data_IF_511669196510
#
_entry.id   IF_511669196510
#
_cell.length_a   1.000
_cell.length_b   1.000
_cell.length_c   1.000
_cell.angle_alpha   90.00
_cell.angle_beta   90.00
_cell.angle_gamma   90.00
#
_symmetry.space_group_name_H-M   'P 1'
#
loop_
_entity.id
_entity.type
_entity.pdbx_description
1 polymer ?
#
# COMPACT_ATOMS: atom_id res chain seq x y z
N UNK A 1 20.40 -17.53 8.57
CA UNK A 1 21.25 -18.29 8.73
C UNK A 1 22.42 -18.05 7.67
N UNK A 2 22.00 -17.61 6.52
CA UNK A 2 23.46 -17.19 5.75
C UNK A 2 24.08 -15.99 6.19
N UNK A 3 23.40 -14.94 6.96
CA UNK A 3 23.87 -13.53 6.91
C UNK A 3 24.98 -13.90 8.50
N UNK A 4 24.33 -14.85 9.44
CA UNK A 4 25.30 -15.08 10.58
C UNK A 4 26.78 -15.79 10.20
N UNK A 5 26.33 -16.27 8.90
CA UNK A 5 27.77 -17.22 8.49
C UNK A 5 28.31 -15.99 7.92
N UNK A 6 28.39 -15.01 7.17
CA UNK A 6 29.33 -14.14 6.82
C UNK A 6 29.86 -13.01 7.94
N UNK A 7 29.32 -12.81 8.81
CA UNK A 7 29.64 -12.27 10.26
C UNK A 7 30.53 -12.44 10.96
N UNK A 8 30.14 -13.93 11.11
CA UNK A 8 31.69 -14.61 12.00
C UNK A 8 33.06 -14.86 10.71
N UNK A 9 32.63 -14.84 9.92
CA UNK A 9 33.80 -14.84 8.57
C UNK A 9 34.74 -13.61 8.69
N UNK A 10 33.98 -12.50 8.32
CA UNK A 10 34.10 -10.95 8.42
C UNK A 10 34.82 -10.45 9.17
N UNK A 11 33.88 -11.03 10.79
CA UNK A 11 34.96 -10.89 12.05
C UNK A 11 36.50 -11.31 12.22
N UNK A 12 36.74 -12.87 11.76
CA UNK A 12 38.01 -13.68 11.61
C UNK A 12 38.89 -12.28 10.77
N UNK A 13 38.11 -11.77 9.32
CA UNK A 13 39.19 -11.25 8.64
C UNK A 13 39.39 -10.08 9.03
N UNK A 14 39.00 -9.29 9.96
CA UNK A 14 38.80 -8.13 10.27
C UNK A 14 40.04 -7.86 11.67
N UNK A 15 40.31 -8.99 12.44
CA UNK A 15 41.51 -9.40 13.21
C UNK A 15 42.79 -8.95 12.36
N UNK A 16 42.64 -9.43 11.16
CA UNK A 16 43.61 -9.78 9.74
C UNK A 16 43.72 -8.61 8.75
N UNK A 17 42.89 -7.86 9.08
CA UNK A 17 42.66 -6.53 7.99
C UNK A 17 43.55 -5.86 8.40
N UNK A 18 44.38 -5.75 9.43
CA UNK A 18 45.55 -4.24 9.65
C UNK A 18 46.85 -5.23 8.74
N UNK A 19 46.85 -6.48 8.76
CA UNK A 19 47.69 -7.37 8.04
C UNK A 19 47.32 -7.74 6.58
N UNK A 20 46.39 -7.65 6.34
CA UNK A 20 45.71 -7.00 4.71
C UNK A 20 46.68 -5.65 4.37
N UNK A 21 46.29 -4.60 5.01
CA UNK A 21 46.65 -3.14 4.68
C UNK A 21 48.16 -3.48 4.40
N UNK A 22 48.80 -3.64 5.67
CA UNK A 22 50.21 -3.99 5.48
C UNK A 22 50.65 -4.54 4.08
N UNK A 23 49.90 -5.52 3.64
CA UNK A 23 50.20 -6.55 2.38
C UNK A 23 50.36 -5.14 1.30
N UNK A 24 49.20 -4.96 1.75
CA UNK A 24 49.02 -4.30 0.06
C UNK A 24 49.55 -2.45 0.33
N UNK A 25 49.95 -2.22 1.78
CA UNK A 25 50.71 -0.56 1.51
C UNK A 25 52.08 -0.92 1.04
N UNK A 26 53.24 -2.42 1.36
CA UNK A 26 54.74 -2.66 1.34
C UNK A 26 54.68 -2.68 -0.40
N UNK A 27 55.60 -1.95 -0.60
CA UNK A 27 56.41 -2.65 -2.43
C UNK A 27 56.98 -4.08 -1.97
N UNK A 28 56.18 -4.62 -2.27
CA UNK A 28 56.62 -6.43 -2.12
C UNK A 28 57.28 -6.77 -4.08
N UNK A 29 58.13 -7.41 -3.58
CA UNK A 29 58.65 -8.34 -5.33
C UNK A 29 57.58 -8.49 -5.93
N UNK A 30 58.08 -8.61 -7.36
CA UNK A 30 56.87 -9.33 -8.29
C UNK A 30 56.06 -10.43 -8.01
N UNK A 31 56.54 -11.53 -7.44
CA UNK A 31 56.19 -12.06 -6.96
C UNK A 31 54.89 -12.88 -6.17
N UNK A 32 54.67 -11.69 -5.17
CA UNK A 32 53.95 -11.14 -4.44
C UNK A 32 52.54 -10.16 -4.78
N UNK A 33 53.37 -9.36 -6.20
CA UNK A 33 52.06 -8.62 -6.70
C UNK A 33 50.72 -9.32 -6.81
N UNK A 34 50.43 -10.57 -7.10
CA UNK A 34 49.40 -11.32 -7.19
C UNK A 34 48.53 -11.14 -5.90
N UNK A 35 49.76 -11.49 -4.72
CA UNK A 35 48.86 -11.45 -3.62
C UNK A 35 47.91 -10.71 -3.07
N UNK A 36 49.22 -8.76 -3.10
CA UNK A 36 48.32 -7.75 -3.42
C UNK A 36 47.04 -7.54 -3.98
N UNK A 37 47.20 -7.64 -4.86
CA UNK A 37 46.09 -7.19 -5.70
C UNK A 37 45.06 -8.69 -5.43
N UNK A 38 44.72 -9.52 -4.71
CA UNK A 38 44.26 -10.39 -4.19
C UNK A 38 43.33 -9.54 -2.82
N UNK A 39 44.36 -9.04 -1.99
CA UNK A 39 44.21 -8.42 -0.65
C UNK A 39 43.26 -7.03 -0.91
N UNK A 40 43.48 -6.56 -1.62
CA UNK A 40 43.04 -5.41 -2.75
C UNK A 40 41.84 -5.73 -2.79
N UNK A 41 41.38 -6.38 -3.37
CA UNK A 41 40.55 -7.44 -3.92
C UNK A 41 39.34 -7.53 -2.82
N UNK A 42 39.84 -8.52 -1.74
CA UNK A 42 39.19 -8.93 -0.45
C UNK A 42 38.83 -7.50 0.39
N UNK A 43 39.63 -6.65 0.12
CA UNK A 43 39.27 -5.53 1.23
C UNK A 43 37.77 -4.27 0.42
N UNK A 44 38.21 -4.39 -0.98
CA UNK A 44 37.29 -3.75 -1.71
C UNK A 44 35.76 -4.53 -1.37
N UNK A 45 35.75 -5.92 -1.51
CA UNK A 45 34.58 -6.79 -1.26
C UNK A 45 34.20 -6.32 -0.02
N UNK A 46 34.60 -6.47 1.19
CA UNK A 46 34.52 -5.79 2.69
C UNK A 46 34.04 -4.80 2.35
N UNK A 47 34.17 -3.88 1.89
CA UNK A 47 33.71 -2.58 1.81
C UNK A 47 32.64 -2.33 0.75
N UNK A 48 32.14 -3.38 0.02
CA UNK A 48 31.30 -3.09 -1.49
C UNK A 48 29.72 -3.96 -0.41
N UNK A 49 29.66 -4.82 0.11
CA UNK A 49 28.80 -5.91 0.33
C UNK A 49 29.01 -5.62 2.24
N UNK A 50 29.71 -4.21 2.41
CA UNK A 50 29.22 -3.92 4.40
C UNK A 50 27.98 -3.39 4.24
N UNK A 51 27.18 -3.84 5.51
CA UNK A 51 25.73 -3.57 5.99
C UNK A 51 26.13 -2.34 7.27
N UNK A 52 26.87 -2.20 7.32
CA UNK A 52 27.81 -1.59 8.39
C UNK A 52 27.09 -2.00 9.60
N UNK A 53 26.69 -3.29 9.86
CA UNK A 53 26.72 -3.81 11.06
C UNK A 53 28.01 -3.99 12.19
N UNK A 54 28.75 -4.38 11.78
CA UNK A 54 29.95 -4.51 12.79
C UNK A 54 30.69 -2.62 12.85
N UNK A 55 30.40 -2.04 13.76
CA UNK A 55 30.47 -0.28 14.40
C UNK A 55 32.18 0.10 14.25
N UNK A 56 32.90 -1.09 14.48
CA UNK A 56 34.04 -0.78 14.43
C UNK A 56 34.68 -0.76 13.09
N UNK A 57 34.36 -1.49 11.72
CA UNK A 57 34.44 -1.86 10.79
C UNK A 57 33.28 -0.99 9.89
N UNK A 58 32.77 -0.15 9.62
CA UNK A 58 32.15 0.84 8.91
C UNK A 58 32.30 0.61 7.47
N UNK A 59 32.01 1.15 6.25
CA UNK A 59 32.35 1.47 5.03
C UNK A 59 33.63 2.56 5.30
N UNK A 60 32.58 3.45 5.80
CA UNK A 60 33.25 4.89 6.29
C UNK A 60 35.10 4.51 7.05
N UNK A 61 35.07 3.74 8.16
CA UNK A 61 35.80 3.42 8.62
C UNK A 61 36.91 2.71 7.89
N UNK A 62 36.73 1.90 7.01
CA UNK A 62 37.43 1.27 5.67
C UNK A 62 38.11 1.95 4.95
N UNK A 63 37.32 2.65 4.22
CA UNK A 63 37.46 3.89 3.34
C UNK A 63 38.52 4.73 4.33
N UNK A 64 38.67 5.42 5.13
CA UNK A 64 39.33 5.74 5.41
C UNK A 64 40.61 5.46 6.21
N UNK A 65 40.49 3.94 6.16
CA UNK A 65 41.83 3.13 6.58
C UNK A 65 42.88 3.18 5.00
N UNK A 66 41.78 2.91 3.90
CA UNK A 66 42.99 2.91 2.79
C UNK A 66 43.40 4.23 2.37
N UNK A 67 42.54 5.38 2.34
CA UNK A 67 43.12 6.44 2.26
C UNK A 67 44.28 6.93 3.09
N UNK A 68 44.13 6.71 4.79
CA UNK A 68 45.53 7.03 5.20
C UNK A 68 46.43 6.35 5.05
N UNK A 69 46.56 4.73 5.01
CA UNK A 69 47.45 3.65 4.92
C UNK A 69 48.22 3.32 3.51
N UNK A 70 47.24 2.98 2.60
CA UNK A 70 47.54 2.98 1.16
C UNK A 70 47.14 3.84 0.21
N UNK A 71 46.68 4.87 0.25
CA UNK A 71 45.86 5.68 -0.68
C UNK A 71 45.61 5.30 -1.70
N UNK A 72 43.80 5.89 -2.37
CA UNK A 72 43.17 5.44 -2.88
C UNK A 72 43.53 4.78 -4.56
N UNK A 73 44.46 5.66 -4.78
CA UNK A 73 45.21 5.14 -6.18
C UNK A 73 45.75 4.33 -5.87
N UNK A 74 46.55 4.31 -5.57
CA UNK A 74 47.63 2.77 -4.76
C UNK A 74 47.50 1.81 -4.76
N UNK A 75 45.67 2.16 -3.79
CA UNK A 75 44.84 0.79 -4.14
C UNK A 75 44.02 -0.17 -5.17
N UNK A 76 44.12 1.09 -5.96
CA UNK A 76 43.18 0.29 -7.35
C UNK A 76 44.36 0.45 -8.33
N UNK A 77 45.46 0.48 -8.33
CA UNK A 77 46.53 -0.06 -9.10
C UNK A 77 47.13 -1.50 -8.49
N UNK A 78 46.69 -1.76 -7.33
CA UNK A 78 47.39 -3.00 -6.86
C UNK A 78 46.03 -4.01 -7.23
N UNK A 79 45.06 -3.51 -6.89
CA UNK A 79 43.47 -4.02 -7.37
C UNK A 79 44.07 -4.73 -8.61
N UNK A 80 44.35 -3.89 -9.94
CA UNK A 80 44.72 -4.08 -10.96
C UNK A 80 45.52 -5.46 -11.30
N UNK A 81 46.31 -5.85 -10.30
CA UNK A 81 47.34 -6.98 -10.41
C UNK A 81 47.34 -8.31 -10.50
N UNK A 82 45.84 -8.59 -10.35
CA UNK A 82 45.03 -9.35 -10.62
C UNK A 82 44.74 -9.52 -11.94
N UNK A 83 43.94 -8.62 -12.79
CA UNK A 83 43.88 -8.93 -14.46
C UNK A 83 45.18 -8.44 -15.22
N UNK A 84 46.08 -7.79 -14.63
CA UNK A 84 47.23 -8.01 -15.49
C UNK A 84 47.90 -9.27 -15.72
N UNK A 85 47.58 -10.27 -14.31
CA UNK A 85 48.77 -11.62 -14.04
C UNK A 85 49.06 -12.26 -15.44
N UNK A 86 49.84 -12.89 -16.00
CA UNK A 86 49.98 -13.46 -17.16
C UNK A 86 49.02 -14.81 -17.06
N UNK A 87 48.70 -15.27 -16.31
CA UNK A 87 47.94 -16.70 -16.24
C UNK A 87 46.83 -16.01 -16.29
N UNK A 88 46.34 -14.89 -15.55
CA UNK A 88 44.82 -14.43 -15.70
C UNK A 88 43.88 -14.56 -16.74
N UNK A 89 44.58 -14.36 -17.90
CA UNK A 89 43.76 -13.83 -19.47
C UNK A 89 43.73 -15.61 -19.59
N UNK A 90 44.33 -16.90 -19.53
CA UNK A 90 44.50 -18.08 -19.87
C UNK A 90 43.53 -18.67 -19.06
N UNK A 91 43.33 -18.67 -17.54
CA UNK A 91 42.41 -18.84 -17.18
C UNK A 91 40.80 -18.55 -17.30
N UNK A 92 40.78 -17.37 -17.76
CA UNK A 92 39.64 -16.12 -18.19
C UNK A 92 38.98 -16.79 -19.54
N UNK A 93 39.59 -17.80 -20.13
CA UNK A 93 38.70 -18.61 -21.97
C UNK A 93 38.16 -19.22 -21.22
N UNK A 94 38.64 -20.49 -20.63
CA UNK A 94 37.80 -21.89 -20.75
C UNK A 94 37.35 -22.41 -19.10
N UNK A 95 36.42 -22.83 -18.57
CA UNK A 95 36.39 -23.77 -17.47
C UNK A 95 36.88 -24.85 -17.87
N UNK A 96 37.93 -25.22 -18.19
CA UNK A 96 38.49 -26.61 -18.23
C UNK A 96 39.89 -26.19 -17.37
N UNK A 97 40.29 -26.76 -15.94
CA UNK A 97 41.82 -26.38 -15.62
C UNK A 97 42.76 -27.66 -16.31
N UNK A 98 43.55 -26.69 -17.11
CA UNK A 98 44.35 -27.57 -17.59
C UNK A 98 45.17 -26.81 -17.87
N UNK A 99 46.54 -27.28 -16.73
CA UNK A 99 47.36 -26.57 -16.59
C UNK A 99 48.66 -27.63 -17.25
N UNK A 100 49.71 -26.86 -17.61
CA UNK A 100 51.19 -27.70 -18.07
C UNK A 100 51.99 -28.30 -17.00
N UNK A 101 51.94 -27.51 -15.85
CA UNK A 101 52.91 -28.21 -14.30
C UNK A 101 51.89 -27.36 -13.34
N UNK A 102 51.78 -27.86 -12.03
CA UNK A 102 51.60 -27.65 -10.66
C UNK A 102 51.24 -26.43 -10.12
N UNK A 103 52.59 -25.44 -10.96
CA UNK A 103 52.85 -24.02 -10.58
C UNK A 103 52.28 -22.77 -11.02
N UNK A 104 51.49 -23.49 -12.27
CA UNK A 104 50.46 -22.29 -13.06
C UNK A 104 49.42 -23.02 -12.64
N UNK A 105 48.76 -23.74 -11.46
CA UNK A 105 47.82 -23.63 -10.83
C UNK A 105 47.42 -22.57 -9.87
N UNK A 106 47.00 -21.18 -10.65
CA UNK A 106 47.16 -20.19 -9.85
C UNK A 106 45.33 -19.36 -9.82
N UNK A 107 44.65 -19.51 -11.15
CA UNK A 107 43.65 -18.76 -11.22
C UNK A 107 42.16 -19.61 -11.23
N UNK A 108 41.26 -19.74 -11.04
CA UNK A 108 40.10 -20.67 -11.63
C UNK A 108 39.55 -19.23 -12.70
N UNK A 109 38.52 -20.37 -13.26
CA UNK A 109 37.70 -19.68 -14.23
C UNK A 109 36.54 -18.74 -13.79
N UNK A 110 35.95 -19.21 -12.31
CA UNK A 110 34.64 -18.67 -11.70
C UNK A 110 35.31 -17.43 -11.17
N UNK A 111 36.38 -17.72 -10.80
CA UNK A 111 36.99 -16.52 -9.83
C UNK A 111 37.39 -15.40 -11.11
N UNK A 112 37.99 -15.42 -12.38
CA UNK A 112 37.80 -14.44 -13.29
C UNK A 112 36.67 -14.19 -13.49
N UNK A 113 35.77 -14.17 -13.48
CA UNK A 113 34.56 -13.55 -13.77
C UNK A 113 34.38 -13.02 -13.06
N UNK A 114 34.34 -13.39 -11.51
CA UNK A 114 34.35 -12.63 -10.74
C UNK A 114 34.87 -11.40 -10.06
N UNK A 115 36.24 -11.63 -10.63
CA UNK A 115 37.08 -10.13 -10.76
C UNK A 115 36.77 -9.24 -11.98
N UNK A 116 36.18 -10.29 -13.00
CA UNK A 116 36.19 -9.13 -14.45
C UNK A 116 34.89 -8.16 -13.67
N UNK A 117 33.97 -8.80 -13.31
CA UNK A 117 32.05 -8.39 -12.45
C UNK A 117 32.74 -6.76 -11.42
N UNK A 118 33.59 -7.25 -11.06
CA UNK A 118 34.02 -6.43 -9.38
C UNK A 118 34.64 -5.53 -9.96
N UNK A 119 35.86 -5.59 -10.84
CA UNK A 119 36.60 -4.85 -11.19
C UNK A 119 36.78 -3.61 -12.50
N UNK A 120 35.47 -3.99 -13.34
CA UNK A 120 34.81 -3.31 -14.36
C UNK A 120 35.41 -3.52 -15.66
N UNK A 121 36.06 -4.11 -16.09
CA UNK A 121 36.69 -4.88 -17.26
C UNK A 121 35.80 -4.92 -18.06
N UNK A 122 34.97 -4.27 -18.75
CA UNK A 122 34.04 -4.24 -20.13
C UNK A 122 33.82 -3.05 -20.52
N UNK A 123 34.56 -2.38 -21.41
CA UNK A 123 34.32 -1.51 -22.40
C UNK A 123 33.55 -0.23 -22.39
N UNK A 124 34.10 0.60 -21.91
CA UNK A 124 33.54 2.30 -22.04
C UNK A 124 32.79 2.88 -20.79
N UNK A 125 33.78 3.90 -20.33
CA UNK A 125 33.49 4.98 -19.40
C UNK A 125 32.49 5.04 -18.60
N UNK A 126 31.26 4.30 -18.53
CA UNK A 126 29.94 4.59 -17.46
C UNK A 126 30.09 4.21 -16.16
N UNK A 127 30.99 3.06 -16.34
CA UNK A 127 31.04 2.10 -14.94
C UNK A 127 32.37 2.37 -13.96
N UNK A 128 32.97 3.10 -13.85
CA UNK A 128 34.02 2.67 -12.39
C UNK A 128 34.05 1.41 -12.17
N UNK A 129 35.30 0.78 -11.81
CA UNK A 129 34.90 -1.16 -11.17
C UNK A 129 33.68 -0.70 -9.74
N UNK A 130 32.81 -1.64 -9.31
CA UNK A 130 32.06 -1.51 -8.47
C UNK A 130 32.83 -0.93 -6.96
N UNK A 131 34.11 -1.82 -7.16
CA UNK A 131 35.02 -1.87 -5.92
C UNK A 131 35.57 -0.46 -5.80
N UNK A 132 35.98 0.04 -7.16
CA UNK A 132 37.35 1.83 -7.04
C UNK A 132 35.82 2.21 -7.04
N UNK A 133 34.62 2.31 -7.66
CA UNK A 133 33.51 3.40 -7.34
C UNK A 133 33.16 3.32 -5.35
N UNK A 134 33.16 2.13 -5.32
CA UNK A 134 32.94 2.03 -3.59
C UNK A 134 33.68 2.76 -2.79
N UNK A 135 35.38 2.31 -3.18
CA UNK A 135 36.53 3.41 -2.42
C UNK A 135 36.23 4.89 -2.54
N UNK A 136 35.88 5.73 -3.98
CA UNK A 136 36.33 6.78 -3.99
C UNK A 136 34.60 7.35 -3.63
N UNK A 137 33.78 6.81 -3.54
CA UNK A 137 32.44 7.67 -3.25
C UNK A 137 32.49 8.11 -1.76
N UNK A 138 32.10 9.65 -1.80
CA UNK A 138 32.10 10.12 -0.27
C UNK A 138 30.99 9.96 0.39
N UNK A 139 30.83 9.36 2.08
CA UNK A 139 29.94 9.05 2.96
C UNK A 139 28.88 10.34 2.48
N UNK A 140 29.22 11.73 1.93
CA UNK A 140 27.78 12.27 1.67
C UNK A 140 27.11 12.08 0.41
N UNK A 141 27.82 11.74 -0.78
CA UNK A 141 27.22 11.42 -2.26
C UNK A 141 26.76 9.98 -1.62
N UNK A 142 26.65 8.99 -0.70
CA UNK A 142 26.32 7.70 -0.21
C UNK A 142 24.79 8.30 0.13
N UNK A 143 24.78 9.39 0.88
CA UNK A 143 23.49 9.72 2.02
C UNK A 143 22.64 10.37 0.96
N UNK A 144 23.32 11.52 0.05
CA UNK A 144 22.33 11.75 -1.19
C UNK A 144 21.58 10.89 -1.83
N UNK A 145 22.28 10.03 -2.23
CA UNK A 145 21.56 9.05 -3.33
C UNK A 145 20.91 8.27 -2.86
N UNK A 146 21.31 8.21 -1.00
CA UNK A 146 20.00 7.20 -0.45
C UNK A 146 18.86 8.06 -0.29
N UNK A 147 18.44 9.24 -0.16
CA UNK A 147 17.64 10.31 0.40
C UNK A 147 16.77 10.35 -0.93
N UNK A 148 17.67 10.83 -2.01
CA UNK A 148 16.81 10.98 -3.56
C UNK A 148 15.91 9.80 -3.46
N UNK A 149 16.71 7.92 -3.30
CA UNK A 149 16.19 7.07 -3.33
C UNK A 149 14.37 6.96 -2.19
N UNK A 150 14.96 7.42 -1.50
CA UNK A 150 13.91 7.40 -0.68
C UNK A 150 12.72 8.21 -0.60
N UNK A 151 12.94 9.62 -0.88
CA UNK A 151 11.85 10.41 -1.81
C UNK A 151 11.35 9.72 -3.31
N UNK A 152 12.34 9.03 -3.95
CA UNK A 152 11.42 8.40 -5.25
C UNK A 152 10.40 7.48 -4.67
N UNK A 153 11.29 6.63 -3.69
CA UNK A 153 9.73 5.46 -3.11
C UNK A 153 8.89 5.89 -2.56
N UNK A 154 9.08 6.43 -1.74
CA UNK A 154 7.53 7.94 -1.26
C UNK A 154 7.14 8.28 -1.94
N UNK A 155 7.52 8.86 -3.18
CA UNK A 155 6.52 9.51 -4.50
C UNK A 155 5.65 8.07 -5.17
N UNK A 156 6.67 7.04 -5.24
CA UNK A 156 5.76 5.85 -6.21
C UNK A 156 4.58 5.40 -5.18
N UNK A 157 4.67 5.12 -3.66
CA UNK A 157 4.45 4.64 -2.79
C UNK A 157 2.86 5.89 -2.93
N UNK A 158 3.14 7.09 -2.79
CA UNK A 158 2.17 8.00 -3.08
C UNK A 158 1.04 7.99 -4.58
N UNK A 159 1.68 8.04 -5.69
CA UNK A 159 1.40 7.79 -6.76
C UNK A 159 0.49 6.68 -6.95
N UNK A 160 1.14 5.55 -6.21
CA UNK A 160 0.00 3.92 -6.22
C UNK A 160 -1.09 4.12 -5.19
N UNK A 161 -0.72 4.32 -4.41
CA UNK A 161 -2.32 5.46 -3.65
C UNK A 161 -3.57 6.11 -4.38
N UNK A 162 -3.21 6.76 -5.16
CA UNK A 162 -3.73 7.85 -5.99
C UNK A 162 -4.28 6.93 -6.98
N UNK A 163 -3.53 5.72 -7.74
CA UNK A 163 -4.49 5.25 -8.59
C UNK A 163 -5.01 4.57 -8.09
N UNK A 164 -5.20 3.85 -7.09
CA UNK A 164 -6.10 3.04 -6.10
C UNK A 164 -7.22 3.66 -5.93
N UNK A 165 -6.92 4.88 -5.53
CA UNK A 165 -8.11 5.90 -5.00
C UNK A 165 -8.89 5.99 -6.12
N UNK A 166 -8.84 6.20 -7.44
CA UNK A 166 -8.99 6.64 -8.29
C UNK A 166 -10.10 5.44 -8.92
N UNK A 167 -9.41 4.04 -8.98
CA UNK A 167 -10.20 2.52 -9.84
C UNK A 167 -11.14 2.81 -8.81
N UNK A 168 -10.76 2.73 -7.00
CA UNK A 168 -12.28 2.33 -6.58
C UNK A 168 -13.43 3.37 -6.94
N UNK A 169 -12.91 4.45 -6.88
CA UNK A 169 -14.00 6.05 -6.96
C UNK A 169 -14.37 5.28 -8.71
N UNK A 170 -13.69 4.98 -9.68
CA UNK A 170 -14.71 4.37 -11.17
C UNK A 170 -15.95 3.21 -10.60
N UNK A 171 -14.99 2.36 -10.09
CA UNK A 171 -16.15 1.20 -9.49
C UNK A 171 -17.19 1.82 -8.70
N UNK A 172 -16.93 2.25 -7.80
CA UNK A 172 -18.05 3.33 -7.13
C UNK A 172 -19.44 3.73 -8.23
N UNK A 173 -18.85 4.62 -9.06
CA UNK A 173 -19.36 5.82 -10.26
C UNK A 173 -20.06 4.60 -11.35
N UNK A 174 -19.26 3.15 -11.26
CA UNK A 174 -19.98 2.05 -12.23
C UNK A 174 -21.29 1.37 -11.68
N UNK A 175 -20.82 1.15 -10.32
CA UNK A 175 -22.10 1.02 -9.61
C UNK A 175 -22.96 1.99 -9.43
N UNK A 176 -23.17 3.11 -9.16
CA UNK A 176 -24.50 3.92 -9.11
C UNK A 176 -25.03 3.82 -10.28
N UNK A 177 -24.13 4.09 -11.64
CA UNK A 177 -24.94 4.06 -12.96
C UNK A 177 -26.20 2.81 -13.04
N UNK A 178 -25.48 1.62 -12.70
CA UNK A 178 -26.02 0.69 -13.19
C UNK A 178 -27.31 0.59 -12.22
N UNK A 179 -27.45 1.16 -10.78
CA UNK A 179 -28.36 0.79 -9.94
C UNK A 179 -29.32 2.14 -10.84
N UNK A 180 -28.69 3.36 -11.12
CA UNK A 180 -29.70 4.27 -11.65
C UNK A 180 -30.15 3.39 -12.68
N UNK A 181 -29.94 2.75 -13.56
CA UNK A 181 -30.09 2.53 -15.19
C UNK A 181 -31.34 1.12 -14.78
N UNK A 182 -31.11 0.11 -13.97
CA UNK A 182 -32.28 -0.35 -13.25
C UNK A 182 -33.36 0.00 -12.75
N UNK A 183 -33.21 1.11 -11.71
CA UNK A 183 -34.35 1.53 -11.30
C UNK A 183 -35.02 2.47 -12.12
N UNK A 184 -34.46 2.86 -13.45
CA UNK A 184 -34.99 3.54 -14.53
C UNK A 184 -35.66 2.79 -15.46
N UNK A 185 -35.59 1.51 -15.66
CA UNK A 185 -36.03 0.64 -16.06
C UNK A 185 -37.10 0.42 -15.35
N UNK A 186 -37.23 -0.08 -14.02
CA UNK A 186 -38.25 -0.61 -13.41
C UNK A 186 -39.27 0.39 -12.97
N UNK A 187 -38.77 1.76 -13.62
CA UNK A 187 -39.82 2.81 -13.36
C UNK A 187 -40.78 2.75 -14.46
N UNK A 188 -39.82 2.78 -15.97
CA UNK A 188 -40.56 2.83 -16.68
C UNK A 188 -41.82 1.31 -17.45
N UNK A 189 -41.17 0.26 -16.68
CA UNK A 189 -42.03 -0.81 -16.46
C UNK A 189 -43.38 -0.86 -15.30
N UNK A 190 -42.93 -0.23 -14.46
CA UNK A 190 -44.54 0.22 -13.96
C UNK A 190 -45.18 1.15 -14.44
N UNK A 191 -44.45 2.39 -15.70
CA UNK A 191 -45.38 3.36 -15.69
C UNK A 191 -46.48 2.88 -16.77
N UNK A 192 -45.37 1.56 -17.65
CA UNK A 192 -45.96 0.69 -18.51
C UNK A 192 -47.26 -0.16 -18.47
N UNK A 193 -47.26 -0.84 -17.19
CA UNK A 193 -48.27 -1.36 -16.43
C UNK A 193 -49.37 -0.38 -15.98
N UNK A 194 -49.32 0.60 -14.91
CA UNK A 194 -49.92 1.59 -14.98
C UNK A 194 -51.03 2.26 -15.84
N UNK A 195 -50.49 2.81 -17.32
CA UNK A 195 -51.01 2.98 -18.36
C UNK A 195 -51.79 1.97 -18.50
N UNK A 196 -51.77 0.80 -19.07
CA UNK A 196 -52.68 -0.10 -19.43
C UNK A 196 -53.55 -0.81 -18.43
N UNK A 197 -53.45 -0.13 -17.13
CA UNK A 197 -54.09 -0.65 -16.02
C UNK A 197 -55.27 0.41 -16.76
N UNK A 198 -55.36 1.94 -16.76
CA UNK A 198 -55.64 2.83 -16.97
C UNK A 198 -56.51 2.98 -18.04
N UNK A 199 -55.83 2.29 -19.34
CA UNK A 199 -56.79 1.56 -20.46
C UNK A 199 -57.98 0.79 -20.21
N UNK A 200 -57.55 -0.50 -19.51
CA UNK A 200 -58.43 -1.10 -18.63
C UNK A 200 -60.10 -0.49 -18.12
N UNK A 201 -59.34 0.11 -17.27
CA UNK A 201 -60.22 1.16 -16.16
C UNK A 201 -61.07 1.87 -17.28
N UNK A 202 -60.84 2.51 -18.12
CA UNK A 202 -61.69 3.05 -19.56
C UNK A 202 -62.80 2.39 -19.93
N UNK A 203 -61.93 1.18 -20.63
CA UNK A 203 -62.51 0.32 -21.26
C UNK A 203 -64.05 -0.53 -20.69
N UNK A 204 -63.81 -0.38 -19.36
CA UNK A 204 -64.86 -1.07 -18.10
C UNK A 204 -65.85 -0.25 -18.00
N UNK A 205 -64.87 1.09 -18.01
CA UNK A 205 -66.41 2.56 -17.83
C UNK A 205 -67.20 2.57 -19.09
N UNK A 206 -66.58 2.57 -20.46
CA UNK A 206 -67.39 2.19 -21.38
C UNK A 206 -68.00 1.42 -21.51
N UNK A 207 -67.98 0.05 -21.65
CA UNK A 207 -68.91 -0.85 -21.09
C UNK A 207 -70.06 -0.77 -20.36
N UNK A 208 -69.86 -0.06 -18.94
CA UNK A 208 -70.77 -0.42 -17.95
C UNK A 208 -71.72 1.61 -18.76
N UNK A 209 -71.84 2.29 -19.33
CA UNK A 209 -72.08 3.42 -20.05
C UNK A 209 -73.16 2.53 -20.80
N UNK A 210 -72.44 2.07 -21.65
CA UNK A 210 -73.48 1.26 -22.79
C UNK A 210 -74.30 0.17 -22.19
N UNK A 211 -74.14 -0.33 -21.38
CA UNK A 211 -75.22 -1.11 -20.63
C UNK A 211 -76.25 -0.67 -19.84
N UNK A 212 -75.92 0.43 -19.23
CA UNK A 212 -76.88 1.46 -18.65
C UNK A 212 -77.80 2.34 -19.72
N UNK A 213 -77.22 2.03 -20.86
CA UNK A 213 -77.67 2.97 -21.77
C UNK A 213 -79.11 1.99 -22.50
N UNK A 214 -78.66 0.28 -22.78
CA UNK A 214 -79.58 -0.46 -23.25
C UNK A 214 -80.66 -0.48 -21.75
N UNK A 215 -80.40 -0.91 -20.76
CA UNK A 215 -81.52 -1.23 -19.72
C UNK A 215 -82.29 0.05 -19.80
N UNK A 216 -81.60 1.51 -19.75
CA UNK A 216 -82.67 2.63 -20.21
C UNK A 216 -83.61 2.60 -21.05
N UNK A 217 -83.30 1.94 -22.17
CA UNK A 217 -84.11 1.65 -23.47
C UNK A 217 -85.32 0.58 -23.21
N UNK A 218 -84.75 -0.08 -22.27
CA UNK A 218 -85.94 -1.34 -22.24
C UNK A 218 -86.88 -0.83 -21.25
N UNK A 219 -87.34 0.09 -20.96
CA UNK A 219 -88.16 1.05 -20.17
C UNK A 219 -88.96 1.47 -20.62
N UNK A 220 -88.62 1.72 -21.88
CA UNK A 220 -89.44 2.78 -22.74
C UNK A 220 -90.23 2.31 -23.95
N UNK A 221 -90.57 0.59 -24.10
CA UNK A 221 -91.26 0.13 -25.02
C UNK A 221 -91.71 -1.33 -24.48
N UNK A 222 -92.54 -1.40 -23.81
CA UNK A 222 -93.69 -2.05 -23.22
C UNK A 222 -94.91 -1.73 -22.74
N UNK A 223 -96.39 -1.11 -23.10
CA UNK A 223 -97.20 -1.17 -22.07
C UNK A 223 -97.84 -3.14 -22.50
N UNK A 224 -98.83 -3.38 -21.73
CA UNK A 224 -99.02 -5.11 -21.62
C UNK A 224 -98.58 -6.20 -21.86
N UNK A 225 -99.04 -7.14 -20.64
CA UNK A 225 -98.94 -8.43 -21.01
C UNK A 225 -98.17 -8.76 -19.65
N UNK A 226 -98.35 -9.50 -19.23
CA UNK A 226 -97.55 -10.56 -18.07
C UNK A 226 -96.92 -11.27 -18.74
N UNK A 227 -95.62 -11.33 -18.57
CA UNK A 227 -94.48 -12.45 -18.10
C UNK A 227 -93.22 -12.29 -17.59
N UNK A 228 -92.96 -11.05 -16.66
CA UNK A 228 -91.71 -10.86 -16.37
C UNK A 228 -91.27 -11.48 -15.22
N UNK A 229 -91.99 -12.78 -15.20
CA UNK A 229 -91.55 -13.43 -14.02
C UNK A 229 -90.56 -15.15 -14.76
N UNK A 230 -90.19 -14.78 -15.72
CA UNK A 230 -90.14 -16.30 -16.87
C UNK A 230 -88.15 -15.86 -17.03
N UNK A 231 -87.40 -14.81 -17.50
CA UNK A 231 -86.34 -14.78 -17.67
C UNK A 231 -85.27 -13.81 -16.48
N UNK A 232 -85.76 -13.26 -15.62
CA UNK A 232 -85.30 -12.62 -14.19
C UNK A 232 -85.24 -14.20 -13.54
N UNK A 233 -86.05 -15.10 -13.60
CA UNK A 233 -85.91 -16.73 -12.99
C UNK A 233 -84.50 -17.97 -13.91
N UNK A 234 -84.79 -17.06 -15.19
CA UNK A 234 -83.65 -18.08 -15.69
C UNK A 234 -82.60 -17.52 -15.87
N UNK A 235 -81.88 -16.11 -15.99
CA UNK A 235 -81.24 -16.02 -15.61
C UNK A 235 -80.51 -16.30 -14.03
N UNK A 236 -81.43 -16.29 -12.99
CA UNK A 236 -81.14 -16.33 -11.43
C UNK A 236 -80.83 -17.60 -11.42
N UNK A 237 -81.44 -18.80 -12.27
CA UNK A 237 -80.72 -20.02 -12.45
C UNK A 237 -79.76 -20.05 -13.26
N UNK A 238 -79.38 -20.01 -14.18
CA UNK A 238 -78.14 -19.91 -14.79
C UNK A 238 -77.00 -19.61 -13.99
N UNK A 239 -77.06 -18.44 -13.10
CA UNK A 239 -75.96 -17.65 -12.01
C UNK A 239 -75.82 -18.60 -10.65
N UNK A 240 -77.40 -19.20 -10.62
CA UNK A 240 -77.09 -20.27 -9.34
C UNK A 240 -76.70 -21.32 -9.94
N UNK A 241 -76.88 -21.85 -11.10
CA UNK A 241 -75.97 -23.27 -11.52
C UNK A 241 -74.54 -22.92 -11.64
N UNK A 242 -74.14 -21.76 -12.33
CA UNK A 242 -73.13 -21.27 -11.99
C UNK A 242 -71.89 -21.20 -10.73
N UNK A 243 -72.51 -20.44 -9.98
CA UNK A 243 -72.29 -20.67 -8.97
C UNK A 243 -72.06 -22.11 -8.14
N UNK A 244 -73.01 -22.99 -8.27
CA UNK A 244 -72.62 -24.54 -7.69
C UNK A 244 -71.66 -25.04 -8.44
N UNK A 245 -71.21 -24.42 -9.80
CA UNK A 245 -70.38 -25.55 -10.72
C UNK A 245 -68.80 -24.99 -9.99
N UNK A 246 -69.05 -23.40 -9.81
CA UNK A 246 -67.86 -23.04 -8.86
C UNK A 246 -67.64 -23.06 -7.64
N UNK A 247 -68.68 -24.05 -6.89
CA UNK A 247 -68.73 -24.37 -5.90
C UNK A 247 -68.14 -26.40 -5.68
N UNK A 248 -68.31 -27.01 -7.31
CA UNK A 248 -68.03 -27.72 -7.23
C UNK A 248 -66.27 -28.25 -7.93
N UNK A 249 -66.04 -27.17 -7.91
CA UNK A 249 -64.56 -26.95 -8.80
C UNK A 249 -63.62 -26.39 -7.77
N UNK A 250 -63.92 -25.79 -6.79
CA UNK A 250 -63.58 -25.57 -5.55
C UNK A 250 -63.44 -26.79 -4.25
N UNK A 251 -64.42 -27.75 -4.25
CA UNK A 251 -64.55 -29.29 -3.76
C UNK A 251 -63.32 -29.74 -4.32
N UNK A 252 -63.47 -29.94 -5.69
CA UNK A 252 -62.45 -30.36 -6.56
C UNK A 252 -60.82 -30.06 -6.23
N UNK A 253 -60.70 -29.04 -6.23
CA UNK A 253 -59.28 -28.74 -6.02
C UNK A 253 -58.91 -28.88 -4.57
N UNK A 254 -60.00 -28.61 -3.54
CA UNK A 254 -59.75 -28.65 -1.90
C UNK A 254 -59.15 -30.31 -1.79
N UNK A 255 -59.53 -31.20 -2.14
CA UNK A 255 -59.86 -32.94 -2.42
C UNK A 255 -58.67 -32.80 -2.90
N UNK A 256 -58.06 -32.32 -4.03
CA UNK A 256 -56.67 -32.64 -4.71
C UNK A 256 -55.51 -32.22 -3.87
N UNK A 257 -56.16 -30.93 -3.62
CA UNK A 257 -54.81 -30.39 -2.47
C UNK A 257 -54.47 -30.99 -1.36
N UNK A 258 -55.93 -31.72 -0.63
CA UNK A 258 -55.43 -32.83 -0.08
C UNK A 258 -54.86 -34.15 -0.07
N UNK A 259 -54.70 -34.44 -1.45
CA UNK A 259 -54.58 -35.54 -1.60
C UNK A 259 -53.25 -35.49 -1.42
N UNK A 260 -52.75 -34.14 -2.59
CA UNK A 260 -51.08 -34.30 -2.55
C UNK A 260 -50.27 -33.62 -1.27
N UNK A 261 -51.13 -33.26 -0.50
CA UNK A 261 -50.66 -32.98 0.95
C UNK A 261 -50.09 -34.32 1.90
N UNK A 262 -51.57 -35.17 1.38
CA UNK A 262 -51.20 -36.91 1.97
C UNK A 262 -50.07 -37.33 1.31
N UNK A 263 -49.74 -36.96 0.16
CA UNK A 263 -48.99 -37.52 -0.96
C UNK A 263 -47.35 -37.34 -0.12
N UNK A 264 -47.45 -35.51 0.17
CA UNK A 264 -46.31 -35.35 0.83
C UNK A 264 -45.90 -35.89 1.69
N UNK A 265 -46.93 -35.87 2.80
CA UNK A 265 -46.73 -36.51 4.11
C UNK A 265 -45.90 -38.15 4.23
N UNK A 266 -46.97 -39.01 3.09
CA UNK A 266 -46.17 -40.29 2.56
C UNK A 266 -45.06 -40.32 2.21
N UNK A 267 -44.56 -39.17 1.78
CA UNK A 267 -42.94 -39.43 1.24
C UNK A 267 -42.02 -38.61 2.17
N UNK A 268 -42.51 -37.75 2.81
CA UNK A 268 -41.31 -36.79 4.10
C UNK A 268 -41.58 -38.28 5.10
N UNK A 269 -42.49 -38.90 5.16
CA UNK A 269 -42.08 -40.27 6.48
C UNK A 269 -41.37 -41.42 5.73
N UNK A 270 -41.39 -41.96 4.26
CA UNK A 270 -40.59 -42.80 3.61
C UNK A 270 -39.34 -42.03 3.48
N UNK A 271 -39.18 -41.09 3.36
CA UNK A 271 -37.90 -40.24 3.83
C UNK A 271 -37.05 -40.38 5.07
N UNK A 272 -38.04 -40.60 5.89
CA UNK A 272 -37.44 -40.15 7.24
C UNK A 272 -37.26 -41.62 7.42
N UNK A 273 -37.80 -42.85 7.14
CA UNK A 273 -37.28 -44.43 7.02
C UNK A 273 -36.35 -44.93 7.03
N UNK A 274 -35.76 -44.09 5.46
CA UNK A 274 -34.29 -44.70 5.30
C UNK A 274 -33.29 -44.16 5.37
N UNK A 275 -33.47 -43.43 6.95
CA UNK A 275 -32.11 -43.42 7.33
C UNK A 275 -31.70 -44.40 8.47
N UNK A 276 -31.92 -45.41 8.23
CA UNK A 276 -31.54 -46.69 9.11
C UNK A 276 -31.85 -47.59 8.21
N UNK A 277 -31.70 -48.01 7.02
CA UNK A 277 -31.95 -48.90 5.91
C UNK A 277 -30.78 -48.57 4.52
N UNK A 278 -29.68 -49.36 4.39
CA UNK A 278 -29.08 -49.74 3.28
C UNK A 278 -30.08 -50.24 1.73
N UNK A 279 -29.74 -49.14 0.95
CA UNK A 279 -29.28 -49.70 -0.53
C UNK A 279 -29.95 -48.93 -1.42
N UNK A 280 -29.58 -48.29 -2.21
CA UNK A 280 -30.08 -47.67 -3.91
C UNK A 280 -30.25 -46.02 -3.92
N UNK A 281 -29.50 -45.39 -4.11
CA UNK A 281 -29.30 -44.24 -4.79
C UNK A 281 -28.12 -43.39 -5.66
N UNK A 282 -27.59 -43.87 -6.52
CA UNK A 282 -26.11 -43.15 -7.16
C UNK A 282 -26.04 -41.66 -6.75
N UNK A 283 -27.21 -40.85 -6.82
CA UNK A 283 -27.35 -39.42 -6.64
C UNK A 283 -26.85 -39.06 -5.09
N UNK A 284 -27.62 -39.98 -4.57
CA UNK A 284 -27.06 -39.28 -2.82
C UNK A 284 -25.73 -40.01 -2.58
N UNK A 285 -25.08 -40.28 -2.85
CA UNK A 285 -23.12 -40.74 -2.44
C UNK A 285 -22.87 -39.31 -3.17
N UNK A 286 -23.30 -38.91 -4.35
CA UNK A 286 -22.38 -37.84 -4.92
C UNK A 286 -22.82 -36.63 -4.05
N UNK A 287 -23.34 -36.57 -3.76
CA UNK A 287 -24.39 -35.20 -2.94
C UNK A 287 -23.58 -35.20 -1.81
N UNK A 288 -23.57 -36.49 -1.05
CA UNK A 288 -22.77 -36.50 0.35
C UNK A 288 -21.45 -36.06 0.27
N UNK A 289 -20.95 -36.66 -0.72
CA UNK A 289 -19.27 -36.66 -1.27
C UNK A 289 -19.18 -35.04 -1.48
N UNK A 290 -20.02 -34.35 -2.07
CA UNK A 290 -19.96 -32.94 -2.09
C UNK A 290 -19.99 -31.99 -1.32
N UNK A 291 -21.07 -32.33 -0.26
CA UNK A 291 -21.03 -32.35 1.06
C UNK A 291 -19.98 -31.75 1.65
N UNK A 292 -19.15 -32.97 1.90
CA UNK A 292 -17.70 -33.17 2.33
C UNK A 292 -16.90 -33.11 1.97
N UNK A 293 -16.48 -32.87 0.72
CA UNK A 293 -15.38 -31.83 0.07
C UNK A 293 -15.80 -30.17 0.23
N UNK A 294 -17.22 -29.58 0.23
CA UNK A 294 -17.03 -28.68 0.67
C UNK A 294 -16.98 -28.22 2.27
N UNK A 295 -17.56 -28.79 3.29
CA UNK A 295 -16.90 -29.03 4.42
C UNK A 295 -15.19 -28.80 5.00
N UNK A 296 -14.73 -29.31 4.00
CA UNK A 296 -13.67 -29.83 3.95
C UNK A 296 -12.54 -28.24 3.70
N UNK A 297 -13.61 -28.02 2.18
CA UNK A 297 -13.25 -26.90 1.88
C UNK A 297 -13.29 -25.13 2.69
N UNK A 298 -14.48 -25.22 3.16
CA UNK A 298 -14.99 -24.49 4.13
C UNK A 298 -14.07 -24.55 5.48
N UNK A 299 -13.43 -25.58 6.21
CA UNK A 299 -12.44 -26.09 7.15
C UNK A 299 -11.37 -25.27 6.81
N UNK A 300 -10.72 -25.65 5.33
CA UNK A 300 -9.54 -24.90 5.12
C UNK A 300 -9.44 -23.12 5.51
N UNK A 301 -10.91 -22.98 4.52
CA UNK A 301 -10.68 -21.50 4.19
C UNK A 301 -10.54 -21.07 5.67
N UNK A 302 -11.42 -21.40 6.62
CA UNK A 302 -11.37 -20.89 8.30
C UNK A 302 -10.14 -21.09 8.86
N UNK A 303 -9.32 -21.62 8.17
CA UNK A 303 -7.79 -22.19 8.89
C UNK A 303 -6.82 -20.44 8.23
N UNK A 304 -7.47 -20.53 7.06
CA UNK A 304 -6.78 -19.39 6.06
C UNK A 304 -7.17 -17.87 6.49
N UNK A 305 -8.10 -17.67 7.08
CA UNK A 305 -9.01 -16.74 7.29
C UNK A 305 -8.57 -16.47 9.05
N UNK A 306 -8.34 -17.45 9.59
CA UNK A 306 -7.56 -17.45 11.08
C UNK A 306 -6.15 -16.55 10.65
N UNK A 307 -5.53 -17.57 9.99
CA UNK A 307 -4.21 -17.24 9.86
C UNK A 307 -3.62 -15.34 9.20
N UNK A 308 -4.73 -15.13 8.39
CA UNK A 308 -5.19 -13.67 7.74
C UNK A 308 -4.91 -12.50 8.64
N UNK A 309 -5.77 -13.17 10.03
CA UNK A 309 -6.46 -12.47 10.64
C UNK A 309 -5.58 -12.10 12.05
N UNK A 310 -4.39 -13.29 12.20
CA UNK A 310 -3.28 -12.99 12.96
C UNK A 310 -2.26 -12.15 12.39
N UNK A 311 -2.02 -12.76 10.84
CA UNK A 311 -0.62 -12.06 10.11
C UNK A 311 -1.11 -10.30 10.50
N UNK A 312 -2.83 -9.72 10.11
CA UNK A 312 -3.12 -8.74 10.06
C UNK A 312 -2.90 -8.16 11.41
N UNK A 313 -3.48 -8.82 12.28
CA UNK A 313 -2.86 -8.13 13.84
C UNK A 313 -1.71 -7.82 14.49
N UNK A 314 -0.55 -8.81 13.76
CA UNK A 314 1.16 -8.80 13.81
C UNK A 314 1.98 -7.42 13.20
N UNK A 315 0.67 -7.33 11.95
CA UNK A 315 1.91 -6.19 11.03
C UNK A 315 1.42 -4.61 11.88
N UNK A 316 -0.02 -4.58 12.59
CA UNK A 316 -0.45 -3.90 13.33
C UNK A 316 0.06 -3.67 14.70
N UNK A 317 0.51 -4.67 15.63
CA UNK A 317 1.38 -4.21 16.40
C UNK A 317 2.97 -3.88 16.05
N UNK A 318 3.30 -4.21 14.37
CA UNK A 318 4.62 -3.68 13.80
C UNK A 318 4.39 -2.36 13.47
N UNK A 319 3.14 -1.76 13.31
CA UNK A 319 2.99 -0.72 12.88
C UNK A 319 3.09 0.59 14.24
N UNK A 320 2.27 0.11 15.27
CA UNK A 320 2.24 0.53 16.26
C UNK A 320 4.01 0.99 17.31
N UNK A 321 4.77 -0.58 17.11
CA UNK A 321 5.89 -0.39 17.42
C UNK A 321 7.09 0.73 16.73
N UNK A 322 6.48 0.74 15.12
CA UNK A 322 7.10 2.08 14.30
C UNK A 322 6.74 3.27 14.53
N UNK A 323 5.61 3.67 15.44
CA UNK A 323 5.11 4.91 16.04
C UNK A 323 5.77 5.18 17.16
N UNK A 324 5.93 4.48 17.67
CA UNK A 324 7.11 4.25 19.62
C UNK A 324 8.53 4.98 18.87
N UNK A 325 9.09 3.98 18.04
CA UNK A 325 10.62 4.07 17.41
C UNK A 325 10.58 5.81 16.64
N UNK A 326 9.30 6.59 16.46
CA UNK A 326 9.56 7.88 15.67
C UNK A 326 9.04 9.01 16.58
N UNK A 327 8.34 8.80 17.82
CA UNK A 327 9.28 9.71 19.24
C UNK A 327 10.38 9.38 19.72
N UNK A 328 10.84 8.42 19.64
CA UNK A 328 11.95 8.40 19.73
C UNK A 328 13.08 9.31 18.83
N UNK A 329 12.64 9.24 17.82
CA UNK A 329 13.82 9.62 16.95
C UNK A 329 13.31 11.49 17.09
N UNK A 330 12.13 11.75 17.20
CA UNK A 330 12.19 13.33 18.02
C UNK A 330 12.51 13.93 18.67
N UNK A 331 12.27 13.08 19.90
CA UNK A 331 13.15 13.20 21.41
C UNK A 331 15.03 13.32 21.31
N UNK A 332 15.58 12.39 20.18
CA UNK A 332 16.55 12.42 19.73
C UNK A 332 17.28 13.92 18.89
N UNK A 333 16.09 14.43 17.80
CA UNK A 333 16.44 15.02 17.26
C UNK A 333 16.30 16.95 17.99
N UNK A 334 15.41 17.08 19.39
CA UNK A 334 15.96 17.68 20.25
C UNK A 334 17.13 17.78 20.84
N UNK A 335 17.38 17.17 21.14
CA UNK A 335 19.07 16.89 22.13
C UNK A 335 20.09 17.76 20.61
N UNK A 336 19.52 17.41 19.71
CA UNK A 336 21.08 17.61 18.21
C UNK A 336 20.50 19.32 18.00
N UNK A 337 19.48 19.83 18.14
CA UNK A 337 19.57 21.39 18.34
C UNK A 337 20.04 22.58 19.30
N UNK A 338 20.70 21.51 20.52
CA UNK A 338 21.36 22.21 21.77
C UNK A 338 22.95 22.10 21.09
N UNK A 339 23.08 21.19 20.62
CA UNK A 339 24.95 20.79 20.29
C UNK A 339 24.93 22.14 19.15
N UNK A 340 24.04 23.01 18.34
CA UNK A 340 24.50 23.46 17.45
C UNK A 340 24.90 24.94 17.99
N UNK A 341 24.72 25.28 19.06
CA UNK A 341 25.15 26.71 19.70
C UNK A 341 26.58 26.83 20.06
N UNK A 342 27.43 25.68 19.84
CA UNK A 342 29.11 26.24 19.76
C UNK A 342 29.68 26.16 19.20
N UNK A 343 29.58 26.25 17.42
CA UNK A 343 30.93 26.47 16.63
C UNK A 343 30.91 28.12 15.73
N UNK A 344 30.80 29.02 17.11
CA UNK A 344 31.76 29.96 15.80
C UNK A 344 33.31 29.55 16.04
N UNK A 345 33.73 29.26 15.16
CA UNK A 345 35.29 29.22 14.83
C UNK A 345 35.98 28.63 13.73
N UNK A 346 36.31 29.42 12.54
CA UNK A 346 37.02 29.05 11.85
C UNK A 346 37.53 28.90 10.27
N UNK A 347 37.33 29.70 9.43
CA UNK A 347 38.10 29.71 7.91
C UNK A 347 37.87 29.13 6.97
N UNK A 348 37.36 30.30 6.13
CA UNK A 348 38.05 30.14 4.19
C UNK A 348 39.21 29.70 4.03
N UNK A 349 39.26 29.56 2.79
CA UNK A 349 38.45 29.18 1.32
C UNK A 349 39.33 28.10 0.51
N UNK A 350 38.67 27.44 0.02
CA UNK A 350 39.65 26.98 -1.69
C UNK A 350 38.33 27.14 -2.99
N UNK A 351 38.53 28.35 -3.70
CA UNK A 351 37.75 28.45 -4.75
C UNK A 351 38.12 27.60 -5.97
N UNK A 352 36.69 27.35 -6.90
CA UNK A 352 36.87 26.38 -8.09
C UNK A 352 35.44 25.94 -8.47
N UNK A 353 34.72 25.02 -7.53
CA UNK A 353 33.74 24.21 -7.67
C UNK A 353 32.63 24.96 -7.12
N UNK A 354 32.73 25.86 -6.17
CA UNK A 354 31.15 26.60 -5.99
C UNK A 354 30.56 27.35 -6.16
N UNK A 355 30.92 27.88 -7.70
CA UNK A 355 30.12 28.58 -8.56
C UNK A 355 29.20 28.10 -9.57
N UNK A 356 29.80 26.98 -9.71
CA UNK A 356 28.92 25.95 -10.50
C UNK A 356 27.32 25.46 -9.53
N UNK A 357 27.76 24.89 -8.37
CA UNK A 357 26.79 24.75 -7.52
C UNK A 357 25.80 25.56 -6.74
N UNK A 358 26.16 26.92 -6.71
CA UNK A 358 25.31 28.03 -6.35
C UNK A 358 24.72 28.51 -7.32
N UNK A 359 24.90 28.41 -8.77
CA UNK A 359 24.06 28.95 -9.72
C UNK A 359 22.64 27.81 -9.87
N UNK A 360 23.12 26.84 -9.71
CA UNK A 360 21.58 25.45 -9.97
C UNK A 360 21.37 25.74 -8.70
N UNK A 361 21.74 26.01 -7.27
CA UNK A 361 20.68 26.05 -6.13
C UNK A 361 19.94 27.76 -6.14
N UNK A 362 20.97 28.83 -7.01
CA UNK A 362 19.98 30.03 -7.18
C UNK A 362 18.51 29.80 -8.39
N UNK A 363 19.50 28.61 -9.66
CA UNK A 363 18.46 28.83 -10.55
C UNK A 363 17.28 27.65 -9.93
N UNK A 364 16.88 27.03 -9.21
CA UNK A 364 16.00 26.08 -8.60
C UNK A 364 15.59 27.14 -7.75
N UNK A 365 15.99 27.89 -7.01
CA UNK A 365 14.98 28.91 -5.78
C UNK A 365 14.21 29.92 -6.69
N UNK A 366 14.88 30.29 -8.03
CA UNK A 366 13.89 31.27 -9.21
C UNK A 366 13.04 30.15 -9.55
N UNK A 367 13.09 28.65 -9.92
CA UNK A 367 12.09 27.85 -10.53
C UNK A 367 10.77 27.89 -9.29
N UNK A 368 11.63 27.75 -8.54
CA UNK A 368 10.68 27.27 -7.01
C UNK A 368 9.38 28.61 -6.85
N UNK A 369 10.29 30.05 -7.19
CA UNK A 369 9.51 31.38 -6.79
C UNK A 369 8.41 31.69 -7.94
N UNK A 370 8.89 31.26 -9.30
CA UNK A 370 8.23 31.08 -10.41
C UNK A 370 6.69 30.45 -10.40
N UNK A 371 6.95 29.06 -9.65
CA UNK A 371 5.70 28.21 -9.65
C UNK A 371 5.17 28.70 -8.22
N UNK A 372 5.90 29.31 -7.61
CA UNK A 372 4.90 29.72 -6.30
C UNK A 372 3.50 31.07 -6.97
N UNK A 373 4.34 31.83 -7.76
CA UNK A 373 3.84 32.90 -8.59
C UNK A 373 2.43 32.65 -9.36
N UNK A 374 3.40 31.44 -10.45
CA UNK A 374 1.85 30.63 -10.81
C UNK A 374 1.00 30.00 -9.96
N UNK A 375 1.19 29.73 -9.11
CA UNK A 375 0.42 29.12 -8.32
C UNK A 375 -1.58 30.09 -7.61
N UNK A 376 -0.28 30.76 -7.42
CA UNK A 376 -0.89 32.34 -6.91
C UNK A 376 -1.71 32.99 -7.88
N UNK A 377 -1.60 32.75 -9.30
CA UNK A 377 -2.11 33.47 -10.43
C UNK A 377 -3.13 32.58 -11.11
N UNK A 378 -3.31 31.13 -10.50
CA UNK A 378 -4.25 30.16 -10.77
C UNK A 378 -5.43 30.32 -9.56
N UNK A 379 -5.09 30.44 -8.36
CA UNK A 379 -5.79 30.77 -7.82
C UNK A 379 -6.87 32.02 -7.67
N UNK A 380 -6.02 32.81 -7.84
CA UNK A 380 -6.88 34.08 -8.21
C UNK A 380 -8.06 33.72 -10.02
N UNK A 381 -6.99 33.39 -10.45
CA UNK A 381 -7.99 32.80 -11.62
C UNK A 381 -9.55 31.69 -11.27
N UNK A 382 -9.21 30.84 -10.21
CA UNK A 382 -10.24 30.05 -9.93
C UNK A 382 -10.96 30.91 -9.06
N UNK A 383 -10.94 31.67 -8.11
CA UNK A 383 -11.51 32.50 -7.56
C UNK A 383 -12.34 33.64 -8.71
N UNK A 384 -11.58 34.10 -9.60
CA UNK A 384 -12.41 34.81 -10.64
C UNK A 384 -13.54 34.07 -10.97
N UNK A 385 -13.14 32.94 -11.77
CA UNK A 385 -14.03 32.20 -12.19
C UNK A 385 -15.26 31.42 -10.78
N UNK A 386 -15.20 31.23 -9.52
CA UNK A 386 -16.16 30.97 -8.93
C UNK A 386 -16.68 32.39 -8.47
N UNK A 387 -16.56 33.66 -8.97
CA UNK A 387 -17.28 34.76 -8.36
C UNK A 387 -18.06 34.77 -9.71
N UNK A 388 -17.67 34.52 -10.88
CA UNK A 388 -18.60 34.36 -12.31
C UNK A 388 -19.55 33.71 -12.06
N UNK A 389 -19.23 32.16 -11.58
CA UNK A 389 -20.29 30.94 -11.33
C UNK A 389 -21.29 31.91 -9.96
N UNK A 390 -21.01 32.29 -9.31
CA UNK A 390 -21.98 32.68 -8.17
C UNK A 390 -22.86 33.80 -9.23
N UNK A 391 -22.13 35.02 -9.58
CA UNK A 391 -23.01 35.73 -10.79
C UNK A 391 -24.21 34.91 -11.68
N UNK A 392 -23.61 33.97 -12.36
CA UNK A 392 -24.39 32.99 -12.82
C UNK A 392 -25.61 32.23 -12.20
N UNK A 393 -25.69 32.44 -10.81
CA UNK A 393 -26.43 31.48 -10.32
C UNK A 393 -26.10 29.87 -9.93
N UNK A 394 -25.11 29.43 -9.80
CA UNK A 394 -24.47 28.34 -9.39
C UNK A 394 -24.08 28.51 -8.46
N UNK A 395 -24.42 27.27 -7.02
CA UNK A 395 -24.21 27.10 -6.23
C UNK A 395 -22.51 26.21 -6.25
N UNK A 396 -21.38 26.90 -6.36
CA UNK A 396 -20.45 26.55 -5.71
C UNK A 396 -19.87 26.00 -4.74
N UNK A 397 -20.19 24.51 -4.35
CA UNK A 397 -19.71 24.05 -2.82
C UNK A 397 -18.20 24.19 -3.12
N UNK A 398 -17.41 24.35 -1.65
CA UNK A 398 -16.47 24.63 -1.11
C UNK A 398 -15.98 22.76 -1.33
N UNK A 399 -14.94 22.89 -2.31
CA UNK A 399 -14.03 21.08 -1.83
C UNK A 399 -13.22 21.64 -0.22
N UNK A 400 -14.26 21.04 1.11
CA UNK A 400 -13.66 21.02 2.43
C UNK A 400 -12.40 20.20 1.77
N UNK A 401 -11.13 20.04 1.86
CA UNK A 401 -10.49 19.51 2.56
C UNK A 401 -10.64 18.73 3.48
N UNK A 402 -10.58 17.95 4.05
CA UNK A 402 -11.25 16.72 4.90
C UNK A 402 -9.80 16.74 5.48
N UNK A 403 -9.64 17.25 7.18
CA UNK A 403 -9.31 16.77 7.91
C UNK A 403 -7.86 17.12 8.37
N UNK A 404 -7.05 18.99 8.22
CA UNK A 404 -6.72 19.84 9.03
C UNK A 404 -7.26 20.77 9.73
N UNK A 405 -7.51 20.79 10.93
CA UNK A 405 -7.79 21.89 11.57
C UNK A 405 -6.44 22.73 12.15
N UNK A 406 -6.40 23.49 11.61
CA UNK A 406 -4.96 24.00 12.13
C UNK A 406 -4.92 25.04 13.46
N UNK A 407 -3.94 24.36 14.50
CA UNK A 407 -3.85 25.12 15.90
C UNK A 407 -4.26 26.33 15.72
N UNK A 408 -4.73 26.78 16.93
CA UNK A 408 -5.60 28.10 16.88
C UNK A 408 -4.04 28.67 17.23
N UNK A 409 -3.84 29.86 16.67
CA UNK A 409 -2.68 30.81 16.86
C UNK A 409 -3.49 32.07 17.48
N UNK A 410 -3.32 31.43 19.23
CA UNK A 410 -3.48 32.79 19.57
C UNK A 410 -1.77 32.99 20.81
N UNK A 411 -1.01 33.31 20.24
CA UNK A 411 -0.06 33.57 20.63
C UNK A 411 0.34 34.16 21.58
N UNK A 412 0.01 34.81 22.93
CA UNK A 412 0.59 35.73 23.46
C UNK A 412 1.58 36.44 23.23
N UNK A 413 1.38 37.75 23.27
CA UNK A 413 2.15 39.27 22.79
C UNK A 413 3.65 38.83 23.78
N UNK A 414 4.73 39.06 23.46
CA UNK A 414 5.72 39.10 24.19
C UNK A 414 5.75 40.53 25.28
N UNK A 415 4.83 40.67 26.15
CA UNK A 415 5.10 41.97 26.72
C UNK A 415 4.78 41.56 28.52
N UNK A 416 4.24 40.72 28.76
CA UNK A 416 3.61 40.64 29.78
C UNK A 416 4.36 39.75 31.05
N UNK A 417 5.82 39.65 31.25
CA UNK A 417 6.76 38.65 32.06
C UNK A 417 7.57 39.40 32.76
N UNK A 418 6.91 40.98 33.17
CA UNK A 418 8.10 41.32 34.07
C UNK A 418 6.88 42.27 34.72
N UNK A 419 5.93 41.97 35.80
CA UNK A 419 5.29 42.11 37.29
C UNK A 419 4.68 41.24 38.11
N UNK A 420 5.16 40.28 38.61
CA UNK A 420 4.74 39.67 39.84
C UNK A 420 5.86 39.05 40.44
N UNK A 421 6.75 39.71 41.11
CA UNK A 421 7.48 39.38 42.45
C UNK A 421 7.64 40.67 43.07
N UNK A 422 7.12 41.03 43.41
CA UNK A 422 6.61 41.94 44.93
C UNK A 422 5.76 41.68 45.92
N UNK A 423 6.20 41.53 47.03
CA UNK A 423 5.08 41.12 48.06
C UNK A 423 4.80 39.44 48.31
N UNK A 424 5.08 39.09 49.70
CA UNK A 424 4.92 38.73 50.68
C UNK A 424 5.64 38.15 51.61
N UNK A 425 5.77 38.70 53.02
CA UNK A 425 6.27 38.17 54.09
C UNK A 425 7.63 37.89 54.37
N UNK A 426 7.94 39.09 54.97
CA UNK A 426 9.31 38.75 56.51
C UNK A 426 8.93 38.26 57.19
N UNK A 427 9.43 38.12 58.23
CA UNK A 427 9.58 37.48 59.55
C UNK A 427 10.06 36.14 59.71
N UNK A 428 11.82 35.71 60.25
CA UNK A 428 12.24 36.38 61.80
C UNK A 428 13.58 35.78 61.52
N UNK A 429 14.59 36.93 61.64
CA UNK A 429 15.66 37.09 63.12
C UNK A 429 16.40 36.07 64.05
N UNK A 430 17.63 36.02 63.78
CA UNK A 430 18.47 36.07 64.58
C UNK A 430 19.38 34.77 64.34
N UNK A 431 20.21 34.13 64.71
CA UNK A 431 21.47 34.12 65.33
C UNK A 431 23.07 33.80 64.47
N UNK A 432 23.81 34.49 64.30
CA UNK A 432 25.25 34.93 64.93
C UNK A 432 25.29 32.92 65.82
N UNK A 433 26.60 32.68 65.51
CA UNK A 433 27.72 33.22 65.29
C UNK A 433 28.76 31.33 65.15
N UNK A 434 29.98 31.53 64.68
CA UNK A 434 31.31 31.32 65.04
C UNK A 434 31.61 29.86 65.20
N UNK A 435 32.88 28.90 65.58
CA UNK A 435 33.83 28.30 65.45
C UNK A 435 33.94 27.46 64.25
N UNK A 436 35.17 27.31 63.64
CA UNK A 436 36.25 27.41 63.90
C UNK A 436 36.31 25.52 64.21
N UNK A 437 37.29 24.97 63.47
CA UNK A 437 38.46 23.99 63.84
C UNK A 437 37.58 22.88 64.63
N UNK A 438 38.25 21.23 64.35
CA UNK A 438 39.39 20.29 64.14
C UNK A 438 38.91 19.45 63.53
N UNK A 439 39.97 18.63 63.19
CA UNK A 439 40.57 17.23 63.79
C UNK A 439 39.05 16.27 63.39
N UNK A 440 39.42 15.18 62.11
CA UNK A 440 40.54 13.72 62.45
C UNK A 440 40.18 13.42 61.12
#
# INVERSE_FOLDING_TARGET
MASMTLQTVVVGIFDRLLQLTAQISENLGEDERLVQGLCALLLGICIYYNDNSPENYTKEKLKQLIEKRIGKENFVEKLGFIAKHELYSRAAQKPQPIFPSPEQMLFDHEFTKLVKELEGSVGGAACAGMITKAVHKSSEEEKKEQEVKKTLEQHDNIVTQYKELIREQDVQIQELKEQLSSMTSQNEQLQATMTQQISQIQQHKDQYNILKLKLGKENQSQGEGSQVNGLQTEELTLLKEEVEELRKQNVLLQTQLGEKDALINTLRSETSQVADGSAGGSDGTQLLEELEALRSQVQSQSVELSQMKTERTELLRRADAGADAKKLSESRAELGAAAGLLHQHGGHPADGECEAGQTEVAESKKEQDDLLMLLADQDQKIFSLKQRLKDLGETVRPHTHSGYTPPSSTAPSPTDLYKQVEDEDDLDAKDQTDEEEEED
#
